data_IF_825658087037
#
_entry.id   IF_825658087037
#
_cell.length_a   1.000
_cell.length_b   1.000
_cell.length_c   1.000
_cell.angle_alpha   90.00
_cell.angle_beta   90.00
_cell.angle_gamma   90.00
#
_symmetry.space_group_name_H-M   'P 1'
#
loop_
_entity.id
_entity.type
_entity.pdbx_description
1 polymer ?
#
# COMPACT_ATOMS: atom_id res chain seq x y z
N UNK A 1 4.90 11.24 17.04
CA UNK A 1 4.50 9.71 17.69
C UNK A 1 4.06 8.94 16.66
N UNK A 2 5.22 8.52 15.82
CA UNK A 2 5.20 7.49 14.85
C UNK A 2 4.64 5.83 15.69
N UNK A 3 3.30 5.55 14.86
CA UNK A 3 2.89 4.33 15.18
C UNK A 3 3.70 3.39 14.31
N UNK A 4 4.38 3.04 15.31
CA UNK A 4 5.48 1.42 14.51
C UNK A 4 4.00 0.66 14.71
N UNK A 5 3.31 0.34 13.92
CA UNK A 5 2.36 -1.13 13.49
C UNK A 5 3.23 -2.08 14.59
N UNK A 6 1.97 -2.46 15.85
CA UNK A 6 2.42 -4.29 15.70
C UNK A 6 2.96 -4.72 15.30
N UNK A 7 4.21 -5.22 14.71
CA UNK A 7 4.58 -5.93 13.46
C UNK A 7 4.02 -7.56 13.42
N UNK A 8 3.45 -7.49 14.28
CA UNK A 8 2.66 -9.03 14.27
C UNK A 8 1.75 -8.63 13.51
N UNK A 9 1.05 -7.83 14.06
CA UNK A 9 -0.79 -7.77 13.36
C UNK A 9 -0.43 -7.32 11.77
N UNK A 10 0.46 -6.70 11.36
CA UNK A 10 0.80 -6.17 10.12
C UNK A 10 1.50 -7.62 9.19
N UNK A 11 2.37 -8.52 9.82
CA UNK A 11 2.14 -9.62 9.69
C UNK A 11 1.71 -10.77 9.43
N UNK A 12 0.44 -10.32 10.03
CA UNK A 12 -0.51 -11.13 10.11
C UNK A 12 -1.63 -11.46 9.30
N UNK A 13 -2.12 -9.99 8.94
CA UNK A 13 -2.60 -9.34 7.92
C UNK A 13 -2.08 -9.41 6.47
N UNK A 14 -0.60 -9.80 6.21
CA UNK A 14 -0.25 -9.82 5.58
C UNK A 14 -0.24 -11.27 5.03
N UNK A 15 -0.15 -11.90 5.89
CA UNK A 15 -0.12 -13.66 6.15
C UNK A 15 -1.35 -14.28 5.33
N UNK A 16 -2.11 -13.56 5.69
CA UNK A 16 -4.12 -13.97 5.19
C UNK A 16 -4.45 -13.21 3.92
N UNK A 17 -3.97 -12.20 3.86
CA UNK A 17 -4.15 -11.52 2.36
C UNK A 17 -3.11 -12.36 1.74
N UNK A 18 -1.82 -12.85 1.66
CA UNK A 18 -1.26 -13.81 0.95
C UNK A 18 -1.99 -14.71 0.09
N UNK A 19 -2.54 -15.91 1.65
CA UNK A 19 -3.63 -16.85 1.75
C UNK A 19 -4.90 -16.30 0.81
N UNK A 20 -5.52 -15.60 1.01
CA UNK A 20 -6.60 -15.15 -0.19
C UNK A 20 -6.43 -14.62 -1.34
N UNK A 21 -5.15 -13.96 -1.74
CA UNK A 21 -5.07 -13.69 -2.92
C UNK A 21 -3.79 -14.41 -3.58
N UNK A 22 -3.55 -15.18 -2.89
CA UNK A 22 -2.25 -15.82 -3.64
C UNK A 22 -0.87 -15.08 -3.93
N UNK A 23 -0.67 -13.76 -3.61
CA UNK A 23 0.51 -13.29 -3.67
C UNK A 23 1.60 -13.04 -2.62
N UNK A 24 2.91 -12.80 -3.04
CA UNK A 24 3.86 -12.47 -1.78
C UNK A 24 3.46 -11.75 -1.38
N UNK A 25 3.72 -11.60 0.08
CA UNK A 25 3.82 -10.04 0.64
C UNK A 25 5.33 -9.87 0.21
N UNK A 26 5.86 -8.74 0.39
CA UNK A 26 6.54 -8.18 0.15
C UNK A 26 6.56 -6.86 1.56
N UNK A 27 7.25 -6.94 2.76
CA UNK A 27 7.52 -6.37 3.34
C UNK A 27 8.24 -5.16 3.07
N UNK A 28 7.62 -3.61 3.76
CA UNK A 28 8.06 -2.43 3.09
C UNK A 28 9.15 -2.06 4.38
N UNK A 29 10.18 -1.71 4.46
CA UNK A 29 10.82 -1.57 4.90
C UNK A 29 10.60 0.51 5.34
N UNK A 30 11.52 1.12 6.66
CA UNK A 30 11.73 2.49 6.18
C UNK A 30 12.40 2.87 5.50
N UNK A 31 12.16 4.04 4.50
CA UNK A 31 12.92 4.27 3.64
C UNK A 31 13.06 3.90 1.97
N UNK A 32 12.01 2.87 2.18
CA UNK A 32 11.65 2.42 1.11
C UNK A 32 10.56 2.82 -0.01
N UNK A 33 10.79 2.90 -1.37
CA UNK A 33 9.60 3.45 -1.95
C UNK A 33 9.16 2.19 -2.74
N UNK A 34 7.88 1.89 -2.70
CA UNK A 34 7.31 0.75 -3.33
C UNK A 34 6.37 1.82 -4.39
N UNK A 35 6.40 1.26 -5.54
CA UNK A 35 5.00 2.00 -6.35
C UNK A 35 4.41 0.23 -6.88
N UNK A 36 3.23 0.21 -7.35
CA UNK A 36 2.23 -0.84 -7.62
C UNK A 36 0.58 0.12 -8.26
N UNK A 37 -0.27 -0.65 -7.86
CA UNK A 37 -1.43 -0.58 -8.31
C UNK A 37 -2.30 -0.70 -7.26
N UNK A 38 -2.98 0.82 -6.90
CA UNK A 38 -3.77 0.51 -5.58
C UNK A 38 -5.30 -0.76 -5.55
N UNK A 39 -5.07 -1.52 -5.07
CA UNK A 39 -5.96 -2.82 -5.22
C UNK A 39 -7.14 -2.68 -4.56
N UNK A 40 -7.02 -2.51 -3.01
CA UNK A 40 -7.84 -2.23 -1.72
C UNK A 40 -7.38 -1.77 -0.72
N UNK A 41 -8.17 -1.04 -0.01
CA UNK A 41 -7.81 -0.64 1.36
C UNK A 41 -8.43 -1.99 2.39
N UNK A 42 -7.48 -2.16 3.18
CA UNK A 42 -6.99 -2.94 4.31
C UNK A 42 -7.61 -2.42 5.28
N UNK A 43 -8.52 -2.79 6.73
CA UNK A 43 -8.38 -2.07 7.93
C UNK A 43 -7.96 -3.03 8.84
N UNK A 44 -6.91 -2.84 9.64
CA UNK A 44 -6.51 -3.32 10.33
C UNK A 44 -7.03 -3.03 11.97
N UNK A 45 -6.12 -3.69 12.82
CA UNK A 45 -6.57 -2.97 14.24
C UNK A 45 -6.19 -2.01 14.72
N UNK A 46 -4.50 -1.84 14.23
CA UNK A 46 -3.32 -0.53 14.19
C UNK A 46 -3.75 0.59 13.40
N UNK A 47 -5.31 -0.03 12.45
CA UNK A 47 -5.32 1.34 11.41
C UNK A 47 -5.55 0.87 10.20
N UNK A 48 -5.19 1.74 9.02
CA UNK A 48 -5.56 1.51 7.97
C UNK A 48 -4.71 1.36 6.90
N UNK A 49 -4.95 0.60 5.86
CA UNK A 49 -3.15 -0.10 5.35
C UNK A 49 -4.44 0.18 3.56
N UNK A 50 -3.41 0.04 2.75
CA UNK A 50 -3.22 -0.14 1.38
C UNK A 50 -2.39 -1.25 1.00
N UNK A 51 -3.27 -2.14 0.08
CA UNK A 51 -2.52 -3.21 -0.70
C UNK A 51 -1.94 -2.45 -2.29
N UNK A 52 -0.59 -2.13 -2.37
CA UNK A 52 -0.16 -1.86 -3.63
C UNK A 52 0.42 -3.06 -4.10
N UNK A 53 0.28 -3.60 -5.28
CA UNK A 53 0.19 -4.83 -5.99
C UNK A 53 1.30 -4.09 -7.06
N UNK A 54 2.46 -4.91 -6.82
CA UNK A 54 3.66 -4.65 -7.98
C UNK A 54 3.89 -5.69 -8.92
N UNK A 55 2.73 -6.66 -9.04
CA UNK A 55 2.66 -7.32 -10.43
C UNK A 55 3.06 -9.13 -9.56
N UNK A 56 4.14 -8.72 -9.19
CA UNK A 56 4.77 -9.76 -8.33
C UNK A 56 4.92 -10.26 -7.43
N UNK A 57 3.93 -9.64 -6.39
CA UNK A 57 3.25 -9.66 -5.02
C UNK A 57 2.90 -8.22 -4.79
N UNK A 58 2.52 -8.40 -3.10
CA UNK A 58 1.96 -7.23 -3.10
C UNK A 58 2.82 -6.50 -1.54
N UNK A 59 2.45 -5.34 -1.09
CA UNK A 59 3.07 -4.55 -0.45
C UNK A 59 2.01 -3.48 0.52
N UNK A 60 2.02 -3.69 1.97
CA UNK A 60 0.95 -3.15 3.06
C UNK A 60 1.88 -1.98 3.17
N UNK A 61 1.26 -0.49 2.55
CA UNK A 61 2.15 0.55 3.07
C UNK A 61 0.35 1.26 3.95
N UNK A 62 0.92 1.77 4.62
CA UNK A 62 -0.32 2.82 5.37
C UNK A 62 -0.65 3.84 4.47
N UNK A 63 -2.60 3.44 4.81
CA UNK A 63 -3.04 4.51 4.02
C UNK A 63 -3.04 6.01 4.19
N UNK A 64 -3.43 6.39 3.03
CA UNK A 64 -4.04 8.24 3.01
C UNK A 64 -5.36 8.46 2.55
N UNK A 65 -6.18 9.48 3.09
CA UNK A 65 -7.27 10.13 2.23
C UNK A 65 -7.51 10.43 1.04
N UNK A 66 -6.04 11.05 0.70
CA UNK A 66 -5.41 11.64 -0.67
C UNK A 66 -5.56 10.45 -1.37
N UNK A 67 -5.20 9.13 -1.18
CA UNK A 67 -5.28 7.93 -2.46
C UNK A 67 -6.33 7.16 -2.18
N UNK A 68 -7.63 7.66 -1.81
CA UNK A 68 -9.11 6.90 -1.58
C UNK A 68 -9.62 6.87 -2.74
N UNK A 69 -9.60 8.00 -3.75
CA UNK A 69 -9.94 8.19 -5.17
C UNK A 69 -9.46 7.93 -6.35
N UNK A 70 -7.92 6.95 -5.80
CA UNK A 70 -7.05 6.54 -6.72
C UNK A 70 -7.21 4.82 -6.79
N UNK A 71 -8.20 4.58 -6.78
CA UNK A 71 -8.39 3.12 -6.41
C UNK A 71 -8.31 2.63 -8.19
N UNK A 72 -7.42 1.38 -7.93
CA UNK A 72 -7.36 0.77 -9.46
C UNK A 72 -6.05 1.82 -10.03
N UNK A 73 -5.53 2.92 -9.57
CA UNK A 73 -4.67 3.52 -10.21
C UNK A 73 -2.84 2.86 -9.74
N UNK A 74 -2.04 3.34 -10.64
CA UNK A 74 -1.27 3.12 -10.08
C UNK A 74 -0.23 4.46 -9.58
N UNK A 75 0.08 4.14 -8.27
CA UNK A 75 0.48 4.68 -7.02
C UNK A 75 2.08 4.09 -6.53
N UNK A 76 2.66 5.25 -6.37
CA UNK A 76 4.10 4.74 -5.60
C UNK A 76 3.78 5.29 -3.90
N UNK A 77 4.07 4.81 -2.70
CA UNK A 77 4.93 5.18 -1.20
C UNK A 77 6.07 5.18 -1.23
N UNK A 78 6.46 6.04 -0.28
CA UNK A 78 7.82 6.39 0.14
C UNK A 78 7.20 6.21 1.22
N UNK A 79 7.70 5.15 2.61
CA UNK A 79 7.79 5.65 3.70
C UNK A 79 8.64 6.34 4.25
N UNK A 80 8.72 7.53 5.28
CA UNK A 80 10.08 8.16 5.54
C UNK A 80 9.33 8.29 7.08
N UNK A 81 10.01 7.77 7.60
CA UNK A 81 10.98 8.03 9.41
C UNK A 81 9.62 7.92 10.33
N UNK A 82 8.25 8.01 9.87
CA UNK A 82 7.32 9.12 10.94
C UNK A 82 6.12 8.80 10.05
N UNK A 83 6.12 9.12 8.41
CA UNK A 83 4.62 9.50 7.48
C UNK A 83 5.09 8.75 6.35
N UNK A 84 4.13 8.64 5.51
CA UNK A 84 4.63 8.02 4.02
C UNK A 84 3.89 8.86 2.74
N UNK A 85 4.91 8.87 2.26
CA UNK A 85 4.58 10.49 0.76
C UNK A 85 3.76 9.29 -0.42
N UNK A 86 3.24 9.85 -0.91
CA UNK A 86 2.26 8.95 -2.22
C UNK A 86 2.54 10.09 -2.94
N UNK A 87 3.24 9.07 -4.22
CA UNK A 87 3.31 10.02 -5.86
C UNK A 87 2.10 9.06 -6.54
N UNK A 88 1.21 9.70 -7.36
CA UNK A 88 0.24 9.57 -8.05
C UNK A 88 1.00 9.48 -9.34
N UNK A 89 1.45 8.12 -9.82
CA UNK A 89 1.87 7.95 -11.58
C UNK A 89 1.10 8.36 -12.33
N UNK A 90 1.26 9.52 -13.20
CA UNK A 90 0.44 9.94 -14.15
C UNK A 90 -0.77 9.41 -14.51
N UNK A 91 -1.99 9.85 -14.04
CA UNK A 91 -2.90 8.82 -14.77
C UNK A 91 -3.33 9.58 -16.12
N UNK A 92 -2.57 8.20 -17.05
CA UNK A 92 -3.01 8.54 -18.63
C UNK A 92 -4.66 8.32 -18.38
N UNK A 93 -4.89 9.95 -18.24
CA UNK A 93 -6.28 10.23 -18.25
C UNK A 93 -6.70 9.40 -19.69
N UNK A 94 -8.05 9.09 -19.72
CA UNK A 94 -8.46 9.08 -21.89
C UNK A 94 -8.47 10.04 -22.59
N UNK A 95 -7.38 10.13 -23.24
CA UNK A 95 -7.24 11.29 -24.22
C UNK A 95 -8.55 11.23 -24.99
N UNK A 96 -9.29 11.98 -24.43
CA UNK A 96 -10.42 12.82 -25.48
C UNK A 96 -10.05 13.12 -26.45
N UNK A 97 -9.94 13.01 -27.63
CA UNK A 97 -9.37 13.73 -28.71
C UNK A 97 -10.66 14.56 -29.11
#
# INVERSE_FOLDING_TARGET
MALRPCNRELAQAAKDIAADTGLAHRPVADGQRVAGIYRRSVMLASGRYTMLDDGMGFSLVPWKPVIEQRLGQQLAATVRGGGVSWEIGRQRGPAVG
#
